data_IF_653602018118
#
_entry.id   IF_653602018118
#
_cell.length_a   1.000
_cell.length_b   1.000
_cell.length_c   1.000
_cell.angle_alpha   90.00
_cell.angle_beta   90.00
_cell.angle_gamma   90.00
#
_symmetry.space_group_name_H-M   'P 1'
#
loop_
_entity.id
_entity.type
_entity.pdbx_description
1 polymer ?
#
# COMPACT_ATOMS: atom_id res chain seq x y z
N UNK A 1 25.83 -31.45 15.71
CA UNK A 1 26.14 -30.10 16.38
C UNK A 1 25.30 -29.04 16.02
N UNK A 2 24.70 -28.23 16.80
CA UNK A 2 23.89 -27.46 16.61
C UNK A 2 23.96 -25.88 16.09
N UNK A 3 23.19 -26.07 14.59
CA UNK A 3 22.56 -24.64 14.55
C UNK A 3 23.28 -23.16 14.32
N UNK A 4 24.14 -23.18 13.28
CA UNK A 4 24.62 -21.43 12.65
C UNK A 4 23.31 -20.48 11.86
N UNK A 5 22.18 -20.39 11.81
CA UNK A 5 21.17 -19.77 11.16
C UNK A 5 20.08 -19.22 11.45
N UNK A 6 20.38 -18.76 13.08
CA UNK A 6 19.44 -18.22 14.18
C UNK A 6 19.30 -16.66 14.12
N UNK A 7 19.88 -15.57 13.50
CA UNK A 7 19.64 -14.18 13.43
C UNK A 7 19.27 -13.62 12.21
N UNK A 8 20.06 -14.38 11.07
CA UNK A 8 19.43 -13.53 9.57
C UNK A 8 17.83 -13.67 9.28
N UNK A 9 17.63 -15.14 9.67
CA UNK A 9 16.13 -15.66 9.39
C UNK A 9 14.95 -15.03 9.74
N UNK A 10 15.37 -14.63 11.42
CA UNK A 10 14.49 -13.88 12.27
C UNK A 10 14.24 -12.36 11.89
N UNK A 11 15.62 -12.09 11.72
CA UNK A 11 16.15 -10.66 11.13
C UNK A 11 14.85 -10.39 9.75
N UNK A 12 14.95 -10.97 8.76
CA UNK A 12 14.54 -10.87 7.52
C UNK A 12 12.55 -11.39 7.55
N UNK A 13 12.61 -12.13 8.84
CA UNK A 13 11.12 -12.57 8.70
C UNK A 13 10.34 -11.38 9.79
N UNK A 14 10.87 -10.44 10.55
CA UNK A 14 10.31 -8.88 11.24
C UNK A 14 10.43 -8.07 9.93
N UNK A 15 11.58 -7.49 9.35
CA UNK A 15 11.52 -6.66 8.18
C UNK A 15 10.20 -6.98 7.37
N UNK A 16 10.02 -8.47 7.05
CA UNK A 16 8.69 -8.39 5.92
C UNK A 16 7.14 -8.49 6.88
N UNK A 17 7.51 -8.36 8.23
CA UNK A 17 6.57 -8.48 8.60
C UNK A 17 6.30 -6.96 9.19
N UNK A 18 6.96 -6.20 9.11
CA UNK A 18 6.80 -5.01 9.38
C UNK A 18 6.33 -3.96 8.07
N UNK A 19 6.99 -4.59 6.81
CA UNK A 19 6.34 -3.67 5.54
C UNK A 19 5.12 -4.31 5.20
N UNK A 20 4.31 -5.16 5.85
CA UNK A 20 3.16 -5.92 5.58
C UNK A 20 2.44 -4.87 6.37
N UNK A 21 2.57 -4.86 7.61
CA UNK A 21 1.93 -3.62 8.72
C UNK A 21 1.50 -2.36 8.02
N UNK A 22 2.99 -1.49 7.44
CA UNK A 22 3.25 -0.53 7.11
C UNK A 22 2.40 -0.49 5.31
N UNK A 23 2.54 -1.08 4.58
CA UNK A 23 1.09 -1.58 3.49
C UNK A 23 -0.34 -1.67 3.95
N UNK A 24 -0.52 -2.45 4.94
CA UNK A 24 -1.72 -2.29 5.83
C UNK A 24 -2.73 -0.81 6.31
N UNK A 25 -1.47 -0.11 6.82
CA UNK A 25 -1.68 1.22 7.04
C UNK A 25 -1.73 2.41 6.18
N UNK A 26 -0.89 2.29 5.00
CA UNK A 26 -1.34 3.00 4.02
C UNK A 26 -2.40 2.73 3.10
N UNK A 27 -2.63 1.71 2.88
CA UNK A 27 -4.73 1.19 2.85
C UNK A 27 -5.64 1.92 3.24
N UNK A 28 -5.43 1.96 4.97
CA UNK A 28 -6.44 2.56 5.61
C UNK A 28 -6.70 3.55 5.50
N UNK A 29 -4.82 4.81 5.40
CA UNK A 29 -5.01 5.83 5.48
C UNK A 29 -5.47 6.14 3.88
N UNK A 30 -5.54 5.52 2.89
CA UNK A 30 -6.18 5.42 1.59
C UNK A 30 -7.75 5.56 1.47
N UNK A 31 -8.39 4.55 2.14
CA UNK A 31 -9.90 4.57 2.64
C UNK A 31 -9.77 5.95 3.19
N UNK A 32 -9.39 6.08 3.84
CA UNK A 32 -9.66 7.41 4.62
C UNK A 32 -10.08 8.37 4.56
N UNK A 33 -8.84 8.90 3.35
CA UNK A 33 -8.81 9.78 2.34
C UNK A 33 -9.77 9.95 1.03
N UNK A 34 -10.63 8.89 0.74
CA UNK A 34 -11.42 8.63 -0.26
C UNK A 34 -12.92 9.06 -0.03
N UNK A 35 -13.21 8.65 1.64
CA UNK A 35 -13.81 8.86 1.82
C UNK A 35 -13.99 10.63 2.11
N UNK A 36 -13.30 10.90 3.35
CA UNK A 36 -13.03 12.61 3.13
C UNK A 36 -13.06 13.23 2.39
N UNK A 37 -12.88 12.72 1.06
CA UNK A 37 -13.24 13.64 -0.68
C UNK A 37 -14.66 13.40 -0.62
N UNK A 38 -15.35 12.52 -1.20
CA UNK A 38 -16.44 12.25 -1.06
C UNK A 38 -17.83 12.96 -0.07
N UNK A 39 -17.28 12.88 0.93
CA UNK A 39 -18.10 13.81 1.86
C UNK A 39 -17.57 15.33 1.78
N UNK A 40 -16.41 15.41 1.48
CA UNK A 40 -15.92 16.51 0.86
C UNK A 40 -16.90 17.52 -0.21
N UNK A 41 -17.42 16.45 -1.73
CA UNK A 41 -18.01 16.85 -2.51
C UNK A 41 -19.67 16.57 -2.20
N UNK A 42 -19.84 16.08 -1.73
CA UNK A 42 -21.36 16.02 -1.13
C UNK A 42 -21.76 17.28 -0.60
N UNK A 43 -20.88 17.87 0.56
CA UNK A 43 -21.30 18.65 1.28
C UNK A 43 -21.03 20.36 0.16
N UNK A 44 -19.87 20.09 -0.55
CA UNK A 44 -19.74 21.52 -1.57
C UNK A 44 -20.69 21.19 -2.99
N UNK A 45 -20.74 20.07 -3.53
CA UNK A 45 -21.53 20.15 -4.57
C UNK A 45 -22.96 20.72 -4.88
N UNK A 46 -23.90 21.42 -3.83
CA UNK A 46 -25.02 22.41 -3.70
C UNK A 46 -23.89 23.96 -4.08
N UNK A 47 -23.38 23.93 -3.26
CA UNK A 47 -22.52 25.90 -3.50
C UNK A 47 -21.58 25.51 -4.67
N UNK A 48 -21.62 24.77 -5.44
CA UNK A 48 -20.93 24.61 -6.56
C UNK A 48 -21.35 24.88 -7.64
N UNK A 49 -22.47 24.53 -7.69
CA UNK A 49 -23.55 24.86 -8.42
C UNK A 49 -24.20 26.32 -8.57
N UNK A 50 -23.46 26.90 -7.41
CA UNK A 50 -24.16 28.38 -7.43
C UNK A 50 -23.01 29.15 -8.05
N UNK A 51 -21.74 28.82 -7.91
CA UNK A 51 -20.35 29.25 -8.34
C UNK A 51 -20.46 29.18 -9.81
N UNK A 52 -20.00 30.60 -10.31
CA UNK A 52 -20.24 30.57 -12.04
C UNK A 52 -18.92 31.29 -12.11
N UNK A 53 -18.26 30.71 -13.19
CA UNK A 53 -16.88 30.84 -14.15
C UNK A 53 -15.92 30.40 -12.81
N UNK A 54 -14.90 31.52 -12.90
CA UNK A 54 -13.60 31.16 -12.38
C UNK A 54 -13.65 30.20 -11.11
N UNK A 55 -14.05 30.47 -10.74
CA UNK A 55 -13.92 29.64 -8.86
C UNK A 55 -14.86 27.87 -8.88
N UNK A 56 -15.86 27.65 -10.22
CA UNK A 56 -15.69 26.51 -10.37
C UNK A 56 -14.72 25.65 -11.24
N UNK A 57 -13.90 26.58 -12.23
CA UNK A 57 -13.20 26.00 -13.01
C UNK A 57 -11.52 25.40 -11.41
N UNK A 58 -11.60 26.61 -11.08
CA UNK A 58 -10.43 26.23 -9.86
C UNK A 58 -10.88 25.11 -9.21
N UNK A 59 -12.05 24.86 -8.43
CA UNK A 59 -12.47 23.52 -7.90
C UNK A 59 -12.20 22.39 -8.78
N UNK A 60 -12.76 22.61 -9.91
CA UNK A 60 -12.69 20.75 -10.63
C UNK A 60 -11.10 20.53 -11.12
N UNK A 61 -10.69 21.96 -11.44
CA UNK A 61 -8.84 21.77 -11.10
C UNK A 61 -8.23 20.88 -10.04
N UNK A 62 -8.73 21.36 -8.66
CA UNK A 62 -8.13 20.97 -7.82
C UNK A 62 -8.83 19.65 -7.39
N UNK A 63 -10.06 19.27 -7.85
CA UNK A 63 -10.82 17.60 -7.98
C UNK A 63 -9.57 16.84 -8.76
N UNK A 64 -8.96 17.07 -9.69
CA UNK A 64 -8.50 16.15 -10.82
C UNK A 64 -7.13 15.85 -10.54
N UNK A 65 -7.01 17.05 -9.83
CA UNK A 65 -5.17 17.16 -9.08
C UNK A 65 -5.04 15.50 -7.74
N UNK A 66 -6.14 15.94 -7.48
CA UNK A 66 -6.44 15.23 -5.86
C UNK A 66 -6.87 13.88 -6.60
N UNK A 67 -7.75 13.64 -7.44
CA UNK A 67 -7.64 11.79 -8.04
C UNK A 67 -6.60 11.05 -8.62
N UNK A 68 -5.68 12.34 -9.04
CA UNK A 68 -4.30 11.61 -9.93
C UNK A 68 -3.22 11.55 -8.85
N UNK A 69 -3.18 12.27 -7.74
CA UNK A 69 -2.60 11.81 -6.46
C UNK A 69 -2.90 10.58 -5.81
N UNK A 70 -4.03 10.37 -5.64
CA UNK A 70 -4.95 9.18 -5.14
C UNK A 70 -4.68 8.38 -6.13
N UNK A 71 -4.47 7.80 -7.31
CA UNK A 71 -4.25 6.69 -8.11
C UNK A 71 -2.95 6.39 -8.00
N UNK A 72 -1.65 7.89 -7.88
CA UNK A 72 -0.76 7.70 -7.94
C UNK A 72 -0.14 6.77 -6.32
N UNK A 73 -0.74 7.22 -5.42
CA UNK A 73 -0.44 6.81 -4.24
C UNK A 73 -1.09 5.54 -4.70
N UNK A 74 -2.42 4.85 -4.53
CA UNK A 74 -2.98 3.25 -5.21
C UNK A 74 -1.75 2.47 -5.89
N UNK A 75 -1.16 2.97 -7.11
CA UNK A 75 -0.39 2.35 -7.42
C UNK A 75 0.95 1.72 -6.75
N UNK A 76 1.42 2.98 -6.32
CA UNK A 76 2.66 2.37 -5.26
C UNK A 76 2.09 1.55 -4.24
N UNK A 77 0.92 1.67 -3.67
CA UNK A 77 0.38 0.62 -2.67
C UNK A 77 0.23 -0.70 -3.31
N UNK A 78 0.51 -0.95 -4.69
CA UNK A 78 -0.18 -2.08 -5.21
C UNK A 78 1.65 -2.27 -5.13
N UNK A 79 2.10 -1.42 -6.10
CA UNK A 79 3.88 -1.96 -6.12
C UNK A 79 4.47 -2.80 -4.76
N UNK A 80 4.67 -2.16 -3.61
CA UNK A 80 4.63 -2.25 -2.20
C UNK A 80 4.14 -3.66 -1.90
N UNK A 81 2.78 -4.17 -2.53
CA UNK A 81 1.98 -5.32 -1.83
C UNK A 81 2.39 -6.66 -2.87
N UNK A 82 2.27 -6.04 -3.83
CA UNK A 82 3.39 -7.31 -5.06
C UNK A 82 4.94 -7.73 -4.55
N UNK A 83 5.56 -6.91 -3.85
CA UNK A 83 6.68 -6.47 -3.99
C UNK A 83 7.17 -7.65 -2.44
N UNK A 84 5.93 -7.38 -1.70
CA UNK A 84 6.33 -7.86 -0.66
C UNK A 84 5.60 -9.06 -0.91
N UNK A 85 4.79 -9.44 -1.06
CA UNK A 85 4.04 -11.19 -1.59
C UNK A 85 4.80 -12.05 -2.64
N UNK A 86 5.46 -11.17 -3.36
CA UNK A 86 6.77 -11.98 -3.67
C UNK A 86 7.56 -12.26 -3.80
N UNK A 87 8.67 -11.20 -2.81
CA UNK A 87 9.58 -11.69 -2.00
C UNK A 87 9.76 -12.74 -0.89
N UNK A 88 8.45 -12.43 -0.07
CA UNK A 88 8.05 -13.68 0.66
C UNK A 88 8.01 -15.07 0.55
N UNK A 89 7.07 -14.95 -0.92
CA UNK A 89 7.18 -16.70 -1.61
C UNK A 89 8.01 -16.78 -2.16
N UNK A 90 9.25 -16.16 -2.87
CA UNK A 90 10.57 -16.36 -2.82
C UNK A 90 11.65 -16.91 -2.11
N UNK A 91 11.57 -15.74 -0.69
CA UNK A 91 12.21 -16.15 0.59
C UNK A 91 11.72 -17.61 1.36
N UNK A 92 10.48 -17.91 1.13
CA UNK A 92 9.47 -18.71 1.86
C UNK A 92 9.95 -20.05 1.40
N UNK A 93 9.92 -20.16 -0.45
CA UNK A 93 9.87 -21.55 -1.43
C UNK A 93 11.54 -21.49 -1.23
N UNK A 94 12.63 -20.19 -1.18
CA UNK A 94 13.76 -21.19 -1.19
C UNK A 94 13.97 -21.71 0.27
N UNK A 95 13.77 -20.99 1.53
CA UNK A 95 13.81 -21.73 2.53
C UNK A 95 13.09 -22.94 3.07
N UNK A 96 12.14 -22.88 2.40
CA UNK A 96 11.65 -24.94 2.14
C UNK A 96 12.45 -25.45 1.03
N UNK A 97 13.06 -24.73 -0.03
CA UNK A 97 14.26 -25.63 -0.84
C UNK A 97 15.47 -25.87 -0.09
N UNK A 98 15.72 -25.43 0.97
CA UNK A 98 16.93 -25.90 1.75
C UNK A 98 15.96 -26.90 2.94
N UNK A 99 15.33 -26.91 3.74
CA UNK A 99 15.08 -27.22 4.64
C UNK A 99 14.66 -28.63 3.88
N UNK A 100 13.98 -28.61 2.58
CA UNK A 100 13.64 -30.26 1.78
C UNK A 100 15.20 -30.78 1.63
N UNK A 101 15.98 -29.72 1.14
CA UNK A 101 17.35 -30.42 0.37
C UNK A 101 18.28 -30.87 1.67
N UNK A 102 17.94 -30.57 3.02
CA UNK A 102 18.54 -31.37 3.80
C UNK A 102 17.74 -32.37 4.39
N UNK A 103 16.62 -33.18 4.44
CA UNK A 103 15.83 -34.27 4.40
C UNK A 103 15.82 -35.01 3.28
N UNK A 104 15.83 -34.95 2.38
CA UNK A 104 16.00 -35.77 1.45
C UNK A 104 16.95 -36.47 1.12
N UNK A 105 17.18 -37.72 1.67
CA UNK A 105 18.10 -38.96 1.92
C UNK A 105 18.61 -39.37 -0.20
#
# INVERSE_FOLDING_TARGET
>A
MSIGSRPADDDISVSFSTLRELAGELEDILKSLDVTLDDLYDRVEPVVLSWKGEAREIFVQKLDEWDRSAQDLRAAQKWLHEYVTNGHTNYAAAHQAVLRGWGAT
#
